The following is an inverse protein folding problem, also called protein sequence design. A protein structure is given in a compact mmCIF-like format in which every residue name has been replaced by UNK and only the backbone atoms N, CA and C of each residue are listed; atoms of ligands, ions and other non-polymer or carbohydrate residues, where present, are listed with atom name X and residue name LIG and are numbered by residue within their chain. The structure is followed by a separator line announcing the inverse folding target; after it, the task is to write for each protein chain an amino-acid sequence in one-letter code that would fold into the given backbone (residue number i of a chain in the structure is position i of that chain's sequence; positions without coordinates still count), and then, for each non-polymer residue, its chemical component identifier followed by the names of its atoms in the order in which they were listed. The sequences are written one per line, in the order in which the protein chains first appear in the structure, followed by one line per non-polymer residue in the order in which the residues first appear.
data_IF_714103955407
#
_entry.id   IF_714103955407
#
_cell.length_a   1.000
_cell.length_b   1.000
_cell.length_c   1.000
_cell.angle_alpha   90.00
_cell.angle_beta   90.00
_cell.angle_gamma   90.00
#
_symmetry.space_group_name_H-M   'P 1'
#
loop_
_entity.id
_entity.type
_entity.pdbx_description
1 polymer ?
#
# COMPACT_ATOMS: atom_id res chain seq x y z
N UNK A 1 0.44 -12.14 11.14
CA UNK A 1 2.01 -11.80 11.44
C UNK A 1 3.32 -12.11 9.50
N UNK A 2 2.96 -10.90 8.93
CA UNK A 2 3.59 -10.52 8.04
C UNK A 2 5.07 -11.40 8.24
N UNK A 3 5.16 -12.07 7.34
CA UNK A 3 6.34 -12.91 7.22
C UNK A 3 7.62 -12.03 6.84
N UNK A 4 8.62 -11.73 8.02
CA UNK A 4 9.52 -11.20 7.29
C UNK A 4 10.68 -11.79 6.61
N UNK A 5 10.78 -11.21 5.45
CA UNK A 5 11.96 -11.94 4.11
C UNK A 5 13.05 -11.07 4.12
N UNK A 6 14.16 -11.10 4.47
CA UNK A 6 15.12 -10.48 4.69
C UNK A 6 16.06 -10.20 3.71
N UNK A 7 15.94 -10.46 2.72
CA UNK A 7 16.20 -10.01 1.16
C UNK A 7 15.72 -9.39 0.34
N UNK A 8 14.91 -8.94 0.07
CA UNK A 8 13.43 -8.88 -0.74
C UNK A 8 12.36 -7.45 -0.73
N UNK A 9 12.94 -6.47 -0.41
CA UNK A 9 12.31 -5.04 0.50
C UNK A 9 11.66 -4.42 -0.70
N UNK A 10 11.38 -5.23 -1.95
CA UNK A 10 10.51 -4.59 -2.87
C UNK A 10 9.48 -5.28 -3.54
N UNK A 11 8.13 -4.69 -3.42
CA UNK A 11 7.42 -5.30 -4.18
C UNK A 11 7.29 -4.86 -5.58
N UNK A 12 7.21 -6.12 -6.28
CA UNK A 12 7.63 -6.15 -7.52
C UNK A 12 6.57 -5.55 -8.98
N UNK A 13 5.15 -5.51 -8.79
CA UNK A 13 3.97 -5.02 -9.53
C UNK A 13 3.07 -4.68 -8.74
N UNK A 14 2.13 -4.28 -9.58
CA UNK A 14 0.75 -3.53 -8.75
C UNK A 14 -0.48 -4.40 -7.89
N UNK A 15 -0.21 -5.62 -8.64
CA UNK A 15 -1.08 -6.44 -8.30
C UNK A 15 -0.79 -6.71 -6.14
N UNK A 16 1.10 -7.35 -6.09
CA UNK A 16 1.06 -7.11 -5.14
C UNK A 16 1.09 -6.23 -4.13
N UNK A 17 1.12 -5.00 -4.28
CA UNK A 17 0.60 -3.94 -3.77
C UNK A 17 -0.38 -3.70 -3.16
N UNK A 18 -1.47 -3.81 -4.16
CA UNK A 18 -3.26 -4.12 -4.55
C UNK A 18 -3.83 -4.40 -3.42
N UNK A 19 -2.98 -5.86 -3.31
CA UNK A 19 -3.15 -7.25 -2.46
C UNK A 19 -2.98 -7.28 -1.20
N UNK A 20 -1.61 -6.31 -0.84
CA UNK A 20 -1.33 -5.83 0.83
C UNK A 20 -2.29 -4.43 1.10
N UNK A 21 -2.42 -3.79 0.14
CA UNK A 21 -3.46 -2.83 0.58
C UNK A 21 -4.75 -3.35 1.21
N UNK A 22 -5.28 -4.27 0.27
CA UNK A 22 -6.60 -5.04 0.51
C UNK A 22 -6.17 -5.89 1.97
N UNK A 23 -5.33 -7.04 2.42
CA UNK A 23 -5.10 -7.53 2.93
C UNK A 23 -5.39 -6.75 4.80
N UNK A 24 -5.52 -5.69 4.93
CA UNK A 24 -5.53 -4.91 5.74
C UNK A 24 -7.19 -4.66 6.17
N UNK A 25 -7.97 -5.56 5.59
CA UNK A 25 -9.32 -5.84 5.99
C UNK A 25 -9.06 -6.46 7.31
N UNK A 26 -8.39 -7.70 7.20
CA UNK A 26 -7.96 -8.45 8.51
C UNK A 26 -7.90 -7.52 10.15
N UNK A 27 -7.88 -6.72 10.31
CA UNK A 27 -7.00 -5.14 11.21
C UNK A 27 -8.63 -4.44 11.22
N UNK A 28 -9.51 -4.49 9.74
CA UNK A 28 -10.48 -3.41 9.89
C UNK A 28 -11.81 -3.69 10.85
N UNK A 29 -11.88 -2.98 11.83
CA UNK A 29 -12.86 -3.31 12.45
C UNK A 29 -14.17 -2.13 12.31
N UNK A 30 -15.31 -1.98 11.13
CA UNK A 30 -16.07 -1.02 11.28
C UNK A 30 -16.64 0.08 12.62
N UNK A 31 -16.86 -0.66 13.58
CA UNK A 31 -17.23 0.08 14.51
C UNK A 31 -16.42 0.43 15.71
N UNK A 32 -14.46 0.31 15.17
CA UNK A 32 -13.69 0.87 16.10
C UNK A 32 -12.45 1.18 14.77
N UNK A 33 -12.85 2.17 14.17
CA UNK A 33 -12.11 2.70 13.61
C UNK A 33 -10.77 3.30 14.03
N UNK A 34 -9.79 2.26 13.98
CA UNK A 34 -8.77 2.72 14.60
C UNK A 34 -7.69 2.98 13.22
N UNK A 35 -6.63 4.48 13.44
CA UNK A 35 -6.21 5.64 12.44
C UNK A 35 -5.48 5.31 11.27
N UNK A 36 -4.52 4.25 11.93
CA UNK A 36 -3.16 3.70 10.86
C UNK A 36 -2.99 2.79 10.68
N UNK A 37 -3.61 1.38 11.20
CA UNK A 37 -3.51 0.26 10.80
C UNK A 37 -3.93 -0.16 9.28
N UNK A 38 -5.38 0.21 8.91
CA UNK A 38 -6.22 -0.19 7.44
C UNK A 38 -6.38 1.15 6.88
N UNK A 39 -5.81 2.09 6.54
CA UNK A 39 -5.78 3.37 5.84
C UNK A 39 -5.86 3.38 4.55
N UNK A 40 -5.10 2.29 4.06
CA UNK A 40 -5.03 1.69 2.61
C UNK A 40 -6.20 0.91 2.31
N UNK A 41 -6.97 -0.01 2.73
CA UNK A 41 -8.21 -0.72 2.88
C UNK A 41 -8.78 0.20 3.13
N UNK A 42 -9.18 0.75 4.12
CA UNK A 42 -10.25 2.12 3.78
C UNK A 42 -10.62 2.95 2.54
N UNK A 43 -9.41 3.36 2.16
CA UNK A 43 -9.24 4.22 1.36
C UNK A 43 -9.89 3.82 0.27
N UNK A 44 -9.49 2.32 -0.16
CA UNK A 44 -9.72 1.46 -1.74
C UNK A 44 -11.22 1.45 -1.74
N UNK A 45 -11.99 1.36 -0.53
CA UNK A 45 -13.72 0.95 -0.26
C UNK A 45 -13.75 2.31 -0.07
N UNK A 46 -13.42 3.19 -0.38
CA UNK A 46 -14.28 4.91 0.37
C UNK A 46 -15.17 4.86 -0.77
N UNK A 47 -16.38 5.36 -0.04
CA UNK A 47 -17.36 5.52 -0.94
C UNK A 47 -17.75 7.04 -1.60
N UNK A 48 -16.98 7.77 -1.00
CA UNK A 48 -16.88 9.01 -2.51
C UNK A 48 -15.71 9.22 -3.37
N UNK A 49 -15.10 7.92 -2.99
CA UNK A 49 -14.02 8.09 -4.64
C UNK A 49 -14.36 7.48 -5.48
N UNK A 50 -14.18 8.78 -6.58
CA UNK A 50 -14.63 8.24 -7.81
C UNK A 50 -13.98 7.83 -8.80
N UNK A 51 -12.63 8.45 -8.60
CA UNK A 51 -11.31 8.55 -9.30
C UNK A 51 -10.25 8.22 -8.81
N UNK A 52 -9.32 7.39 -9.63
CA UNK A 52 -8.06 6.90 -8.97
C UNK A 52 -6.34 7.40 -10.17
N UNK A 53 -6.06 7.27 -9.52
CA UNK A 53 -4.03 7.94 -10.61
C UNK A 53 -3.42 7.14 -9.78
N UNK A 54 -2.35 6.54 -10.44
CA UNK A 54 -1.10 5.94 -9.88
C UNK A 54 -0.11 5.71 -10.32
N UNK A 55 0.94 5.70 -9.47
CA UNK A 55 2.38 5.81 -10.49
C UNK A 55 3.09 4.89 -9.75
N UNK A 56 4.30 4.16 -10.57
CA UNK A 56 5.32 3.17 -9.81
C UNK A 56 6.97 4.73 -10.58
N UNK A 57 7.78 4.64 -9.17
CA UNK A 57 8.84 4.80 -9.45
C UNK A 57 10.30 3.93 -9.22
N UNK A 58 11.05 4.05 -9.73
CA UNK A 58 12.52 3.08 -9.26
C UNK A 58 13.01 4.28 -8.66
N UNK A 59 13.06 4.24 -7.44
CA UNK A 59 14.24 5.00 -6.30
C UNK A 59 15.57 4.81 -6.48
N UNK A 60 16.50 5.71 -6.25
CA UNK A 60 17.91 5.27 -5.97
C UNK A 60 18.06 4.56 -4.96
N UNK A 61 19.06 3.54 -4.94
CA UNK A 61 19.22 2.90 -3.68
C UNK A 61 19.40 3.66 -2.33
N UNK A 62 18.55 2.99 -1.53
CA UNK A 62 18.78 3.70 0.15
C UNK A 62 19.09 2.93 1.33
N UNK A 63 19.72 3.44 2.33
CA UNK A 63 20.13 2.47 3.14
C UNK A 63 21.51 1.54 2.69
N UNK A 64 22.12 0.29 3.35
CA UNK A 64 23.08 -0.27 3.21
C UNK A 64 23.13 -0.78 2.39
N UNK A 65 21.96 -1.56 1.89
CA UNK A 65 22.45 -2.70 0.62
C UNK A 65 21.78 -1.77 -0.62
N UNK A 66 22.40 -0.98 -1.55
CA UNK A 66 22.50 -0.28 -2.33
C UNK A 66 21.46 -1.37 -3.52
N UNK A 67 20.51 -1.44 -2.98
CA UNK A 67 19.39 -1.76 -4.23
C UNK A 67 18.33 -0.44 -4.47
N UNK A 68 18.50 -0.66 -5.62
CA UNK A 68 17.08 0.33 -6.27
C UNK A 68 15.58 -0.12 -5.63
N UNK A 69 15.06 1.31 -4.68
CA UNK A 69 13.64 0.47 -4.71
C UNK A 69 12.49 0.84 -4.79
N UNK A 70 10.92 0.69 -5.52
CA UNK A 70 10.20 0.83 -5.99
C UNK A 70 9.16 1.49 -5.11
N UNK A 71 8.80 3.29 -5.38
CA UNK A 71 8.15 3.60 -4.78
C UNK A 71 6.31 3.62 -5.74
N UNK A 72 5.52 3.05 -5.19
CA UNK A 72 4.00 3.26 -5.65
C UNK A 72 2.81 4.00 -5.08
N UNK A 73 1.94 4.59 -5.92
CA UNK A 73 1.10 5.69 -5.33
C UNK A 73 -0.03 5.71 -5.75
N UNK A 74 -0.99 5.56 -5.08
CA UNK A 74 -2.24 5.92 -5.52
C UNK A 74 -2.62 7.49 -5.19
N UNK A 75 -3.55 8.49 -6.00
CA UNK A 75 -4.14 8.97 -5.29
C UNK A 75 -5.77 8.91 -5.71
N UNK A 76 -6.56 9.47 -4.89
CA UNK A 76 -8.71 9.26 -5.23
C UNK A 76 -8.69 10.24 -5.32
N UNK A 77 -9.59 10.66 -5.73
CA UNK A 77 -10.69 11.82 -6.13
C UNK A 77 -11.94 11.63 -5.72
N UNK A 78 -12.68 12.23 -4.83
CA UNK A 78 -13.99 12.45 -4.88
C UNK A 78 -14.64 12.91 -5.53
N UNK A 79 -15.74 12.11 -6.17
CA UNK A 79 -16.88 12.09 -6.54
C UNK A 79 -18.05 13.05 -5.74
#
# INVERSE_FOLDING_TARGET
KFPYQPDKYSYENWIEVIDIWSEEEEYYYHAYPSTNVFSHYTQMIWHSSALIGCKLTICPPFGTDNVPWRFFVCNYIRG
#
